data_IF_177077711032
#
_entry.id   IF_177077711032
#
_cell.length_a   1.000
_cell.length_b   1.000
_cell.length_c   1.000
_cell.angle_alpha   90.00
_cell.angle_beta   90.00
_cell.angle_gamma   90.00
#
_symmetry.space_group_name_H-M   'P 1'
#
loop_
_entity.id
_entity.type
_entity.pdbx_description
1 polymer ?
#
# COMPACT_ATOMS: atom_id res chain seq x y z
N UNK A 1 -23.07 -6.19 24.17
CA UNK A 1 -22.04 -6.62 25.24
C UNK A 1 -21.02 -5.75 25.26
N UNK A 2 -20.73 -5.44 25.74
CA UNK A 2 -19.16 -4.17 26.09
C UNK A 2 -17.72 -4.67 26.03
N UNK A 3 -17.35 -4.67 25.46
CA UNK A 3 -15.92 -5.50 25.56
C UNK A 3 -15.19 -4.03 25.68
N UNK A 4 -13.99 -4.11 26.79
CA UNK A 4 -13.23 -2.95 27.23
C UNK A 4 -12.06 -3.91 27.31
N UNK A 5 -10.82 -3.43 25.99
CA UNK A 5 -9.86 -4.11 25.80
C UNK A 5 -8.60 -2.96 26.58
N UNK A 6 -8.21 -3.25 27.50
CA UNK A 6 -6.93 -2.61 28.45
C UNK A 6 -5.52 -2.88 27.97
N UNK A 7 -4.71 -1.87 28.16
CA UNK A 7 -3.56 -2.37 27.80
C UNK A 7 -3.67 -2.20 25.94
N UNK A 8 -4.67 -2.00 25.47
CA UNK A 8 -3.97 -2.04 23.97
C UNK A 8 -2.72 -2.14 22.83
N UNK A 9 -2.08 -0.91 23.41
CA UNK A 9 -1.05 -0.48 23.28
C UNK A 9 0.37 -1.77 23.63
N UNK A 10 -0.13 -2.81 24.86
CA UNK A 10 0.95 -3.55 24.81
C UNK A 10 0.69 -4.83 24.23
N UNK A 11 -0.53 -4.77 23.37
CA UNK A 11 -0.93 -6.23 22.85
C UNK A 11 -0.51 -6.13 21.21
N UNK A 12 -0.16 -5.16 20.49
CA UNK A 12 0.49 -5.02 19.55
C UNK A 12 1.90 -5.28 19.53
N UNK A 13 2.40 -6.09 18.31
CA UNK A 13 3.99 -6.59 18.27
C UNK A 13 4.77 -5.05 18.15
N UNK A 14 5.81 -4.94 18.65
CA UNK A 14 6.37 -3.72 18.77
C UNK A 14 7.11 -3.44 17.69
N UNK A 15 7.81 -4.60 16.57
CA UNK A 15 8.21 -4.05 15.30
C UNK A 15 6.97 -3.49 14.65
N UNK A 16 5.93 -3.73 14.57
CA UNK A 16 4.87 -3.36 13.78
C UNK A 16 4.36 -2.21 14.20
N UNK A 17 4.15 -1.95 15.22
CA UNK A 17 3.96 -0.44 15.99
C UNK A 17 5.37 0.59 15.62
N UNK A 18 6.17 0.13 15.96
CA UNK A 18 7.85 0.95 15.36
C UNK A 18 7.08 1.29 13.83
N UNK A 19 7.07 0.57 12.83
CA UNK A 19 6.86 0.72 11.13
C UNK A 19 5.48 1.53 11.21
N UNK A 20 4.55 1.49 11.72
CA UNK A 20 3.44 1.86 12.07
C UNK A 20 3.72 3.83 12.19
N UNK A 21 4.30 4.17 13.38
CA UNK A 21 5.00 5.19 13.42
C UNK A 21 5.54 5.77 12.32
N UNK A 22 6.65 5.27 11.70
CA UNK A 22 7.67 5.91 10.96
C UNK A 22 6.66 5.93 9.60
N UNK A 23 5.93 5.69 9.37
CA UNK A 23 4.44 5.12 8.20
C UNK A 23 3.63 6.77 8.09
N UNK A 24 3.27 6.97 9.85
CA UNK A 24 2.58 7.77 9.90
C UNK A 24 3.32 9.13 10.20
N UNK A 25 4.39 8.97 10.43
CA UNK A 25 5.96 10.45 10.59
C UNK A 25 5.55 10.51 8.82
N UNK A 26 5.30 9.88 8.08
CA UNK A 26 6.36 10.04 6.57
C UNK A 26 4.82 10.12 5.98
N UNK A 27 3.82 10.19 6.36
CA UNK A 27 2.54 10.67 5.83
C UNK A 27 2.07 12.00 6.25
N UNK A 28 2.63 12.49 7.53
CA UNK A 28 2.39 13.51 8.02
C UNK A 28 3.22 15.16 7.76
N UNK A 29 4.55 14.48 6.96
CA UNK A 29 5.14 15.20 6.25
C UNK A 29 5.02 15.06 4.55
N UNK A 30 4.01 14.63 4.57
CA UNK A 30 3.29 14.92 3.29
C UNK A 30 3.84 14.48 2.17
N UNK A 31 4.64 13.30 2.20
CA UNK A 31 5.27 12.32 0.95
C UNK A 31 4.49 12.07 -0.18
N UNK A 32 4.53 11.79 -0.87
CA UNK A 32 3.66 11.74 -1.83
C UNK A 32 3.01 9.60 -1.80
N UNK A 33 1.59 9.61 -1.75
CA UNK A 33 1.64 8.20 -1.20
C UNK A 33 1.71 7.08 -1.94
N UNK A 34 2.13 7.26 -3.23
CA UNK A 34 2.66 6.60 -4.39
C UNK A 34 3.86 6.03 -3.99
N UNK A 35 4.53 7.28 -3.14
CA UNK A 35 6.30 7.29 -2.91
C UNK A 35 5.85 6.26 -1.44
N UNK A 36 5.39 6.57 -0.70
CA UNK A 36 5.06 5.62 0.77
C UNK A 36 4.44 4.20 0.18
N UNK A 37 3.92 3.79 -0.81
CA UNK A 37 3.61 2.90 -0.78
C UNK A 37 4.61 1.80 -1.50
N UNK A 38 5.88 2.25 -2.32
CA UNK A 38 6.46 1.93 -2.42
C UNK A 38 7.54 1.85 -1.45
N UNK A 39 7.73 2.70 -0.66
CA UNK A 39 8.42 2.69 0.69
C UNK A 39 8.09 1.42 1.12
N UNK A 40 6.24 1.35 1.78
CA UNK A 40 5.86 -0.25 2.41
C UNK A 40 6.62 -1.41 1.86
N UNK A 41 6.44 -1.45 0.34
CA UNK A 41 7.06 -2.65 -0.46
C UNK A 41 8.46 -2.49 -0.17
N UNK A 42 9.00 -1.96 0.21
CA UNK A 42 10.53 -2.12 -0.07
C UNK A 42 10.84 -2.59 1.79
N UNK A 43 9.86 -2.90 2.35
CA UNK A 43 10.42 -3.09 4.10
C UNK A 43 10.52 -4.76 3.51
N UNK A 44 11.50 -4.96 4.03
CA UNK A 44 12.08 -7.20 4.34
C UNK A 44 11.66 -7.38 5.52
N UNK A 45 10.49 -8.22 5.84
CA UNK A 45 9.80 -8.89 6.85
C UNK A 45 10.64 -10.08 7.04
N UNK A 46 10.37 -10.96 8.23
CA UNK A 46 10.69 -11.98 8.46
C UNK A 46 9.49 -13.09 8.11
N UNK A 47 8.42 -12.71 7.61
CA UNK A 47 7.28 -13.50 7.32
C UNK A 47 6.67 -12.95 5.63
N UNK A 48 6.95 -13.72 4.64
CA UNK A 48 6.24 -13.46 3.36
C UNK A 48 5.14 -13.85 2.91
N UNK A 49 4.01 -13.42 3.84
CA UNK A 49 2.80 -14.28 3.22
C UNK A 49 1.68 -13.04 2.89
N UNK A 50 1.25 -13.65 1.72
CA UNK A 50 -0.03 -12.72 1.47
C UNK A 50 -0.57 -11.66 2.26
N UNK A 51 -1.02 -12.43 3.19
CA UNK A 51 -1.99 -11.80 4.46
C UNK A 51 -0.76 -10.99 5.65
N UNK A 52 0.49 -11.17 5.24
CA UNK A 52 1.31 -10.13 5.77
C UNK A 52 0.73 -8.94 6.67
N UNK A 53 1.14 -8.25 7.54
CA UNK A 53 0.78 -6.87 7.52
C UNK A 53 1.18 -5.56 6.92
N UNK A 54 2.21 -6.04 5.92
CA UNK A 54 2.84 -5.34 4.99
C UNK A 54 1.79 -4.76 4.01
N UNK A 55 1.09 -6.23 3.10
CA UNK A 55 0.10 -6.32 2.08
C UNK A 55 -0.92 -5.92 3.00
N UNK A 56 -1.34 -5.85 4.25
CA UNK A 56 -2.76 -4.99 4.59
C UNK A 56 -2.28 -3.49 4.42
N UNK A 57 -1.43 -3.27 4.74
CA UNK A 57 -1.17 -1.72 4.63
C UNK A 57 -0.55 -0.82 3.40
N UNK A 58 -0.42 -1.56 2.37
CA UNK A 58 -0.18 -1.40 0.80
C UNK A 58 -1.84 -1.04 0.21
N UNK A 59 -2.72 -2.13 0.97
CA UNK A 59 -3.94 -1.78 0.10
C UNK A 59 -5.05 -1.04 1.08
N UNK A 60 -4.53 -0.64 1.72
CA UNK A 60 -5.33 0.22 2.45
C UNK A 60 -4.62 2.06 2.00
N UNK A 61 -3.59 1.96 1.82
CA UNK A 61 -2.74 3.26 0.95
C UNK A 61 -3.34 3.35 -0.32
N UNK A 62 -2.85 2.26 -0.80
CA UNK A 62 -3.16 2.70 -2.67
C UNK A 62 -4.95 3.05 -2.72
N UNK A 63 -6.03 3.13 -1.55
CA UNK A 63 -6.95 3.58 -2.11
C UNK A 63 -7.03 5.30 -2.33
N UNK A 64 -5.73 5.75 -1.51
CA UNK A 64 -5.82 7.10 -1.52
C UNK A 64 -5.18 8.07 -2.63
N UNK A 65 -4.32 7.02 -3.09
CA UNK A 65 -4.12 7.15 -4.79
C UNK A 65 -5.35 8.02 -5.37
N UNK A 66 -5.03 8.99 -5.96
CA UNK A 66 -6.02 10.13 -6.91
C UNK A 66 -6.07 8.86 -8.06
N UNK A 67 -7.10 8.88 -8.94
CA UNK A 67 -8.21 7.99 -10.10
C UNK A 67 -7.51 9.15 -11.21
N UNK A 68 -6.75 8.17 -11.84
CA UNK A 68 -6.06 9.30 -13.33
C UNK A 68 -4.33 9.25 -12.97
N UNK A 69 -4.03 8.66 -11.72
CA UNK A 69 -2.26 8.59 -11.27
C UNK A 69 -1.44 7.84 -12.28
N UNK A 70 -0.51 8.16 -13.34
CA UNK A 70 0.01 7.42 -13.91
C UNK A 70 0.70 6.72 -13.15
N UNK A 71 0.99 5.11 -13.09
CA UNK A 71 2.01 4.50 -12.32
C UNK A 71 3.37 4.82 -12.92
N UNK A 72 4.04 5.47 -12.77
CA UNK A 72 5.19 5.84 -13.57
C UNK A 72 6.08 4.51 -13.64
N UNK A 73 7.08 4.40 -14.19
CA UNK A 73 8.04 2.75 -14.02
C UNK A 73 7.30 1.44 -13.85
N UNK A 74 6.07 1.62 -14.00
CA UNK A 74 5.39 0.43 -13.91
C UNK A 74 5.27 -0.08 -15.55
N UNK A 75 5.44 -1.37 -16.17
CA UNK A 75 4.95 -2.04 -17.29
C UNK A 75 3.57 -2.70 -17.46
N UNK A 76 2.44 -3.10 -18.23
CA UNK A 76 1.84 -3.75 -17.96
C UNK A 76 2.07 -4.66 -18.89
N UNK A 77 1.81 -6.04 -18.08
CA UNK A 77 1.83 -7.45 -17.96
C UNK A 77 1.62 -7.66 -19.19
N UNK A 78 1.11 -7.33 -19.72
CA UNK A 78 -0.02 -8.00 -21.02
C UNK A 78 0.34 -7.21 -22.36
N UNK A 79 0.80 -5.89 -22.72
CA UNK A 79 0.66 -5.18 -23.72
C UNK A 79 2.33 -4.74 -23.70
N UNK A 80 3.42 -4.78 -22.27
CA UNK A 80 4.74 -3.70 -22.57
C UNK A 80 4.45 -2.90 -22.16
N UNK A 81 3.80 -1.76 -22.52
CA UNK A 81 3.56 -0.46 -22.93
C UNK A 81 3.40 -0.42 -21.01
N UNK A 82 3.80 1.28 -20.84
CA UNK A 82 3.75 2.01 -19.38
C UNK A 82 2.83 2.68 -19.44
N UNK A 83 1.13 2.17 -20.37
CA UNK A 83 0.09 2.83 -20.16
C UNK A 83 -0.82 2.74 -18.63
N UNK A 84 -0.17 2.52 -17.30
CA UNK A 84 -0.98 1.82 -16.45
C UNK A 84 -1.26 3.08 -15.42
N UNK A 85 -2.40 3.44 -15.23
CA UNK A 85 -2.90 4.66 -14.36
C UNK A 85 -3.64 4.14 -12.67
N UNK A 86 -3.71 4.40 -12.28
CA UNK A 86 -4.21 4.14 -11.03
C UNK A 86 -5.91 4.30 -10.74
N UNK A 87 -6.77 3.72 -10.83
CA UNK A 87 -8.61 3.72 -10.79
C UNK A 87 -8.98 3.38 -9.39
N UNK A 88 -9.82 3.23 -9.08
CA UNK A 88 -10.78 2.98 -8.30
C UNK A 88 -9.53 1.91 -6.84
N UNK A 89 -8.32 2.45 -7.07
CA UNK A 89 -7.39 1.41 -6.36
C UNK A 89 -7.21 0.19 -7.07
N UNK A 90 -7.10 0.09 -8.14
CA UNK A 90 -6.89 -1.09 -9.12
C UNK A 90 -5.78 -0.37 -10.24
N UNK A 91 -4.89 -1.40 -10.43
CA UNK A 91 -3.74 -0.47 -11.67
C UNK A 91 -4.82 -1.07 -13.36
N UNK A 92 -5.26 0.11 -14.28
CA UNK A 92 -5.78 -0.48 -15.04
C UNK A 92 -4.55 0.01 -16.34
N UNK A 93 -4.81 -0.69 -17.05
CA UNK A 93 -3.91 -0.44 -19.13
C UNK A 93 -4.82 0.56 -19.22
N UNK A 94 -4.82 1.17 -20.21
CA UNK A 94 -5.10 2.58 -20.78
C UNK A 94 -5.17 1.78 -22.30
N UNK A 95 -3.95 1.29 -22.73
CA UNK A 95 -3.67 0.65 -23.88
C UNK A 95 -4.64 -0.82 -23.89
N UNK A 96 -4.63 -1.73 -23.17
CA UNK A 96 -5.26 -3.36 -23.59
C UNK A 96 -6.38 -3.59 -22.60
N UNK A 97 -6.38 -2.57 -21.59
CA UNK A 97 -7.84 -3.13 -20.78
C UNK A 97 -7.21 -3.76 -19.76
N UNK A 98 -6.11 -4.54 -19.39
CA UNK A 98 -5.96 -5.23 -18.26
C UNK A 98 -5.86 -4.33 -16.96
N UNK A 99 -6.56 -5.35 -16.08
CA UNK A 99 -6.46 -4.31 -14.80
C UNK A 99 -5.81 -5.91 -14.10
N UNK A 100 -5.42 -4.85 -12.72
CA UNK A 100 -4.88 -6.25 -11.30
C UNK A 100 -5.28 -4.59 -10.34
N UNK A 101 -6.14 -5.67 -9.63
CA UNK A 101 -6.83 -5.33 -8.43
C UNK A 101 -6.33 -6.35 -7.84
N UNK A 102 -5.42 -5.17 -6.10
CA UNK A 102 -4.36 -6.30 -5.18
C UNK A 102 -4.63 -5.23 -4.07
#
# INVERSE_FOLDING_TARGET
YKTTVEGLSEKFNPEYWNYAKLISGVLRYRMPIDHVIKLVGSLQLKNESINTWKNGVERALKKYVVDGTSASGLKCPVCGQETLVYQEGCLICTNCGASRCG
#
